data_IF_239969674099
#
_entry.id   IF_239969674099
#
_cell.length_a   1.000
_cell.length_b   1.000
_cell.length_c   1.000
_cell.angle_alpha   90.00
_cell.angle_beta   90.00
_cell.angle_gamma   90.00
#
_symmetry.space_group_name_H-M   'P 1'
#
loop_
_entity.id
_entity.type
_entity.pdbx_description
1 polymer ?
#
# COMPACT_ATOMS: atom_id res chain seq x y z
N UNK A 1 -4.77 -15.59 -29.61
CA UNK A 1 -4.88 -16.19 -28.92
C UNK A 1 -5.57 -15.03 -27.43
N UNK A 2 -5.98 -13.90 -27.95
CA UNK A 2 -7.33 -13.17 -27.15
C UNK A 2 -8.45 -14.10 -27.36
N UNK A 3 -8.89 -15.03 -28.09
CA UNK A 3 -9.94 -15.83 -28.06
C UNK A 3 -9.87 -16.70 -27.26
N UNK A 4 -9.12 -17.29 -26.94
CA UNK A 4 -8.59 -18.30 -25.54
C UNK A 4 -8.67 -18.07 -23.90
N UNK A 5 -8.22 -16.86 -24.25
CA UNK A 5 -8.67 -16.04 -22.69
C UNK A 5 -9.85 -15.58 -22.87
N UNK A 6 -10.51 -15.42 -23.71
CA UNK A 6 -11.71 -14.89 -23.36
C UNK A 6 -13.02 -15.99 -23.13
N UNK A 7 -12.86 -17.43 -23.77
CA UNK A 7 -13.36 -18.25 -23.71
C UNK A 7 -13.14 -18.92 -21.72
N UNK A 8 -11.91 -19.20 -21.64
CA UNK A 8 -12.04 -19.40 -20.27
C UNK A 8 -12.17 -18.58 -19.11
N UNK A 9 -12.24 -17.40 -19.58
CA UNK A 9 -12.90 -15.98 -18.43
C UNK A 9 -14.36 -16.43 -18.16
N UNK A 10 -14.98 -16.51 -18.88
CA UNK A 10 -16.78 -16.84 -19.19
C UNK A 10 -16.60 -18.26 -18.56
N UNK A 11 -16.07 -19.64 -18.68
CA UNK A 11 -16.17 -20.65 -18.24
C UNK A 11 -15.75 -20.37 -16.66
N UNK A 12 -14.53 -19.90 -15.78
CA UNK A 12 -14.55 -19.84 -14.67
C UNK A 12 -15.40 -18.65 -13.70
N UNK A 13 -16.61 -17.92 -14.72
CA UNK A 13 -17.35 -16.83 -13.75
C UNK A 13 -19.04 -17.28 -13.85
N UNK A 14 -19.09 -18.62 -14.45
CA UNK A 14 -20.14 -18.74 -14.89
C UNK A 14 -21.21 -19.87 -13.68
N UNK A 15 -20.33 -20.58 -13.19
CA UNK A 15 -20.69 -21.35 -11.20
C UNK A 15 -21.01 -20.34 -11.11
N UNK A 16 -20.44 -18.61 -10.50
CA UNK A 16 -20.34 -17.97 -9.00
C UNK A 16 -21.68 -17.79 -8.82
N UNK A 17 -22.75 -17.73 -10.04
CA UNK A 17 -23.75 -16.60 -10.01
C UNK A 17 -25.27 -17.69 -9.48
N UNK A 18 -25.12 -19.10 -9.75
CA UNK A 18 -26.33 -20.16 -9.23
C UNK A 18 -26.01 -20.39 -8.23
N UNK A 19 -25.73 -20.04 -7.15
CA UNK A 19 -25.91 -21.17 -5.38
C UNK A 19 -26.97 -20.04 -4.77
N UNK A 20 -28.19 -20.79 -4.76
CA UNK A 20 -28.81 -20.19 -3.92
C UNK A 20 -27.99 -19.79 -2.77
N UNK A 21 -27.60 -18.82 -2.41
CA UNK A 21 -27.00 -18.10 -0.97
C UNK A 21 -28.87 -18.72 -0.12
N UNK A 22 -28.58 -20.00 0.61
CA UNK A 22 -29.52 -19.68 1.81
C UNK A 22 -29.21 -18.78 2.66
N UNK A 23 -29.90 -17.84 2.64
CA UNK A 23 -30.54 -16.79 3.94
C UNK A 23 -30.46 -17.62 5.28
N UNK A 24 -29.58 -18.18 5.53
CA UNK A 24 -29.65 -18.03 7.06
C UNK A 24 -28.93 -16.96 7.79
N UNK A 25 -30.30 -16.58 8.07
CA UNK A 25 -29.86 -15.34 9.11
C UNK A 25 -28.93 -15.89 10.00
N UNK A 26 -28.52 -14.55 9.68
CA UNK A 26 -26.76 -14.97 11.12
C UNK A 26 -27.66 -14.89 12.55
N UNK A 27 -27.06 -16.00 13.17
CA UNK A 27 -28.08 -16.04 14.62
C UNK A 27 -27.43 -14.98 15.21
N UNK A 28 -28.41 -13.60 15.53
CA UNK A 28 -28.02 -12.80 17.02
C UNK A 28 -28.20 -13.66 18.24
N UNK A 29 -26.73 -13.73 18.69
CA UNK A 29 -26.22 -14.19 20.01
C UNK A 29 -27.33 -13.54 21.17
N UNK A 30 -28.48 -14.73 21.29
CA UNK A 30 -29.38 -14.41 22.31
C UNK A 30 -30.27 -13.99 22.18
N UNK A 31 -31.10 -14.15 20.61
CA UNK A 31 -32.29 -14.08 20.30
C UNK A 31 -33.36 -15.36 20.78
N UNK A 32 -32.30 -16.87 20.83
CA UNK A 32 -32.95 -18.01 21.23
C UNK A 32 -33.42 -17.71 22.60
N UNK A 33 -32.91 -16.93 23.37
CA UNK A 33 -33.25 -16.68 25.12
C UNK A 33 -34.68 -16.13 24.51
N UNK A 34 -34.55 -15.07 24.06
CA UNK A 34 -35.97 -13.86 23.89
C UNK A 34 -36.82 -14.71 23.70
N UNK A 35 -37.13 -15.90 22.96
CA UNK A 35 -38.22 -16.69 22.03
C UNK A 35 -38.90 -17.87 23.04
N UNK A 36 -38.15 -18.35 24.14
CA UNK A 36 -38.31 -19.44 25.09
C UNK A 36 -39.32 -18.71 26.07
N UNK A 37 -39.22 -17.51 26.00
CA UNK A 37 -40.09 -16.42 26.97
C UNK A 37 -41.68 -16.30 26.53
N UNK A 38 -42.49 -16.95 27.71
CA UNK A 38 -43.59 -16.65 27.35
C UNK A 38 -44.71 -15.85 27.33
N UNK A 39 -43.98 -14.82 28.17
CA UNK A 39 -44.85 -13.54 28.87
C UNK A 39 -43.72 -12.57 27.44
N UNK A 40 -44.91 -11.56 27.07
CA UNK A 40 -45.06 -10.90 26.01
C UNK A 40 -44.20 -9.62 26.11
N UNK A 41 -44.42 -8.92 27.87
CA UNK A 41 -43.69 -8.12 28.47
C UNK A 41 -42.22 -8.29 27.72
N UNK A 42 -41.97 -9.57 28.58
CA UNK A 42 -40.50 -9.84 28.83
C UNK A 42 -39.78 -10.17 27.45
N UNK A 43 -40.59 -11.40 26.43
CA UNK A 43 -40.12 -11.48 25.07
C UNK A 43 -39.99 -10.29 24.84
N UNK A 44 -40.31 -8.68 24.60
CA UNK A 44 -40.65 -7.42 23.90
C UNK A 44 -39.00 -6.85 24.70
N UNK A 45 -39.17 -6.76 26.00
CA UNK A 45 -37.81 -6.11 26.93
C UNK A 45 -36.52 -7.12 26.40
N UNK A 46 -36.44 -8.11 26.07
CA UNK A 46 -35.29 -9.34 25.83
C UNK A 46 -34.79 -8.48 24.76
N UNK A 47 -35.68 -8.82 23.35
CA UNK A 47 -35.39 -8.36 22.28
C UNK A 47 -35.05 -6.70 21.83
N UNK A 48 -35.64 -5.70 22.52
CA UNK A 48 -35.28 -4.61 23.10
C UNK A 48 -33.63 -3.81 23.46
N UNK A 49 -33.27 -5.24 24.61
CA UNK A 49 -32.14 -4.70 24.65
C UNK A 49 -31.07 -5.51 23.82
N UNK A 50 -31.26 -6.62 23.51
CA UNK A 50 -30.53 -7.32 22.12
C UNK A 50 -30.26 -6.20 21.47
N UNK A 51 -31.34 -5.44 20.78
CA UNK A 51 -31.24 -4.66 19.61
C UNK A 51 -30.54 -3.70 20.02
N UNK A 52 -30.61 -3.10 21.34
CA UNK A 52 -29.96 -1.52 21.74
C UNK A 52 -28.27 -1.90 22.05
N UNK A 53 -27.91 -3.24 22.08
CA UNK A 53 -26.23 -3.97 22.48
C UNK A 53 -25.94 -4.12 20.90
N UNK A 54 -26.68 -4.66 19.88
CA UNK A 54 -26.18 -4.54 18.56
C UNK A 54 -26.23 -3.24 17.96
N UNK A 55 -27.10 -2.78 18.13
CA UNK A 55 -26.65 -0.81 17.91
C UNK A 55 -25.44 -0.31 18.31
N UNK A 56 -25.35 -0.27 19.32
CA UNK A 56 -23.89 -0.12 19.84
C UNK A 56 -22.76 -0.63 19.65
N UNK A 57 -22.66 -1.60 19.44
CA UNK A 57 -21.69 -2.96 18.94
C UNK A 57 -21.44 -2.70 17.51
N UNK A 58 -22.15 -1.87 16.76
CA UNK A 58 -22.33 -1.30 14.61
C UNK A 58 -22.21 -0.03 15.26
N UNK A 59 -22.34 1.04 16.42
CA UNK A 59 -21.47 1.92 15.74
C UNK A 59 -20.09 1.91 16.48
N UNK A 60 -20.30 1.15 17.46
CA UNK A 60 -17.89 1.14 18.22
C UNK A 60 -18.15 0.38 17.00
N UNK A 61 -17.62 -0.70 15.95
CA UNK A 61 -16.99 -1.38 15.25
C UNK A 61 -16.96 -0.39 13.93
N UNK A 62 -17.82 0.49 13.48
CA UNK A 62 -17.88 1.70 12.68
C UNK A 62 -16.94 2.78 13.12
N UNK A 63 -17.03 3.05 14.40
CA UNK A 63 -15.89 4.20 14.37
C UNK A 63 -14.54 3.88 14.72
N UNK A 64 -14.32 2.55 15.15
CA UNK A 64 -13.27 1.40 15.24
C UNK A 64 -12.40 1.62 13.51
N UNK A 65 -13.10 1.02 12.97
CA UNK A 65 -12.69 0.64 11.48
C UNK A 65 -12.83 2.09 10.95
N UNK A 66 -13.98 3.44 11.14
CA UNK A 66 -13.16 4.48 10.61
C UNK A 66 -11.96 5.02 11.16
N UNK A 67 -11.65 4.77 12.32
CA UNK A 67 -10.25 5.10 13.07
C UNK A 67 -8.99 4.42 12.25
N UNK A 68 -8.98 3.45 11.95
CA UNK A 68 -8.41 2.51 11.47
C UNK A 68 -7.92 3.29 9.96
N UNK A 69 -8.81 2.86 9.14
CA UNK A 69 -8.76 3.63 7.90
C UNK A 69 -8.15 5.24 7.72
N UNK A 70 -8.58 5.88 9.15
CA UNK A 70 -7.95 7.77 8.90
C UNK A 70 -6.25 7.04 9.07
N UNK A 71 -6.29 6.09 10.11
CA UNK A 71 -4.91 5.71 10.05
C UNK A 71 -4.14 5.17 9.49
N UNK A 72 -4.25 4.35 8.96
CA UNK A 72 -4.07 3.89 7.32
C UNK A 72 -3.99 5.05 6.22
N UNK A 73 -4.88 5.54 5.57
CA UNK A 73 -4.54 7.20 5.21
C UNK A 73 -3.16 7.90 5.48
N UNK A 74 -3.03 8.04 6.91
CA UNK A 74 -2.04 9.18 7.06
C UNK A 74 -0.41 8.38 6.98
N UNK A 75 -0.80 7.44 6.72
CA UNK A 75 0.45 6.26 6.81
C UNK A 75 0.82 6.68 5.38
N UNK A 76 -0.27 6.22 4.50
CA UNK A 76 0.37 6.96 2.78
C UNK A 76 0.11 7.76 2.64
N UNK A 77 -0.47 8.71 3.13
CA UNK A 77 0.69 9.78 3.07
C UNK A 77 2.11 10.13 3.28
N UNK A 78 2.35 9.81 4.65
CA UNK A 78 3.43 9.81 5.29
C UNK A 78 4.44 9.25 3.93
N UNK A 79 4.52 7.96 3.30
CA UNK A 79 4.94 7.18 2.75
C UNK A 79 5.11 7.88 1.37
N UNK A 80 4.13 8.47 0.86
CA UNK A 80 4.31 8.92 -0.23
C UNK A 80 5.26 10.53 -0.16
N UNK A 81 5.56 10.88 0.79
CA UNK A 81 6.21 11.79 0.95
C UNK A 81 7.48 11.87 0.96
N UNK A 82 8.21 10.70 1.65
CA UNK A 82 9.24 9.55 1.58
C UNK A 82 9.38 9.13 0.20
N UNK A 83 8.69 8.94 -0.53
CA UNK A 83 8.39 8.35 -1.98
C UNK A 83 9.35 9.46 -2.59
N UNK A 84 8.74 10.85 -2.60
CA UNK A 84 8.53 11.72 -3.54
C UNK A 84 10.07 12.61 -2.86
N UNK A 85 10.29 12.31 -1.71
CA UNK A 85 11.40 12.79 -1.03
C UNK A 85 13.05 11.85 -1.87
N UNK A 86 13.30 10.38 -1.63
CA UNK A 86 13.83 9.71 -2.05
C UNK A 86 13.83 9.47 -3.96
N UNK A 87 12.68 9.88 -4.45
CA UNK A 87 12.62 10.27 -6.09
C UNK A 87 13.78 11.32 -6.53
N UNK A 88 14.13 12.56 -5.84
CA UNK A 88 14.63 13.59 -5.62
C UNK A 88 15.88 13.17 -5.43
N UNK A 89 16.36 12.28 -4.74
CA UNK A 89 17.52 12.15 -4.08
C UNK A 89 18.23 11.18 -5.46
N UNK A 90 17.60 10.32 -5.99
CA UNK A 90 17.47 9.58 -6.76
C UNK A 90 18.12 10.68 -8.67
N UNK A 91 17.26 11.37 -8.70
CA UNK A 91 17.31 12.51 -9.64
C UNK A 91 18.61 13.30 -9.65
N UNK A 92 18.83 13.69 -8.54
CA UNK A 92 20.28 14.35 -8.08
C UNK A 92 21.52 13.58 -7.87
N UNK A 93 21.59 12.41 -7.90
CA UNK A 93 22.50 11.57 -7.68
C UNK A 93 22.53 10.98 -9.08
N UNK A 94 21.82 10.48 -10.20
CA UNK A 94 21.50 10.68 -11.30
C UNK A 94 22.41 11.54 -12.38
N UNK A 95 21.62 13.06 -11.81
CA UNK A 95 22.48 14.15 -12.40
C UNK A 95 23.98 14.53 -12.17
N UNK A 96 24.25 14.12 -10.92
CA UNK A 96 26.07 14.16 -10.52
C UNK A 96 26.53 13.38 -10.91
N UNK A 97 26.12 12.39 -11.17
CA UNK A 97 26.86 10.96 -11.84
C UNK A 97 27.08 11.50 -13.92
N UNK A 98 26.24 11.81 -14.39
CA UNK A 98 26.39 12.56 -15.29
C UNK A 98 27.62 13.29 -15.70
N UNK A 99 27.49 14.32 -14.67
CA UNK A 99 28.17 15.79 -14.75
C UNK A 99 29.78 14.77 -14.32
N UNK A 100 29.64 13.91 -13.66
CA UNK A 100 31.19 13.12 -13.20
C UNK A 100 31.58 12.62 -14.39
N UNK A 101 30.60 11.58 -14.97
CA UNK A 101 31.01 10.96 -16.36
C UNK A 101 31.30 11.40 -17.31
N UNK A 102 31.39 12.62 -17.94
CA UNK A 102 31.28 13.83 -18.43
C UNK A 102 32.72 14.76 -18.37
N UNK A 103 33.14 14.69 -17.02
CA UNK A 103 34.41 15.43 -16.34
C UNK A 103 35.56 14.15 -16.44
N UNK A 104 35.03 12.96 -16.28
CA UNK A 104 35.81 11.99 -16.39
C UNK A 104 36.86 11.85 -18.16
N UNK A 105 35.31 11.96 -18.85
CA UNK A 105 35.72 11.59 -20.19
C UNK A 105 36.76 12.99 -20.62
N UNK A 106 36.44 14.47 -20.66
CA UNK A 106 37.27 15.49 -20.98
C UNK A 106 38.40 15.46 -20.41
N UNK A 107 39.07 14.63 -19.23
CA UNK A 107 40.37 14.60 -18.47
C UNK A 107 40.95 13.46 -19.20
N UNK A 108 40.21 12.57 -20.20
CA UNK A 108 41.01 11.29 -20.79
C UNK A 108 41.09 11.76 -22.04
N UNK A 109 40.81 12.90 -22.60
CA UNK A 109 41.48 13.64 -24.40
C UNK A 109 42.39 14.53 -23.88
N UNK A 110 43.13 15.08 -22.88
CA UNK A 110 44.12 15.70 -22.41
C UNK A 110 45.56 15.08 -23.08
N UNK A 111 46.00 15.25 -23.62
CA UNK A 111 47.30 14.61 -24.36
C UNK A 111 48.34 14.60 -23.16
N UNK A 112 48.98 12.85 -22.94
CA UNK A 112 50.36 13.55 -22.20
C UNK A 112 51.17 14.39 -22.21
N UNK A 113 51.71 15.59 -21.15
CA UNK A 113 51.83 16.37 -21.15
C UNK A 113 53.59 15.55 -21.57
N UNK A 114 54.61 15.98 -22.50
CA UNK A 114 55.66 15.50 -23.18
C UNK A 114 56.47 16.07 -21.64
N UNK A 115 57.10 15.03 -20.84
CA UNK A 115 58.43 15.16 -20.03
C UNK A 115 59.36 15.75 -20.83
N UNK A 116 59.67 17.21 -20.62
CA UNK A 116 60.56 17.74 -21.32
C UNK A 116 61.19 18.16 -19.94
N UNK A 117 62.75 17.49 -20.08
CA UNK A 117 63.79 17.88 -19.42
C UNK A 117 65.05 17.91 -20.45
N UNK A 118 65.57 19.10 -20.90
CA UNK A 118 66.57 19.33 -20.38
C UNK A 118 67.06 20.98 -21.01
N UNK A 119 68.23 21.70 -20.55
CA UNK A 119 69.63 20.70 -20.29
C UNK A 119 70.63 21.39 -18.76
N UNK A 120 71.35 20.32 -18.16
CA UNK A 120 72.78 19.94 -17.82
C UNK A 120 73.35 21.63 -17.89
N UNK A 121 73.57 22.57 -16.60
CA UNK A 121 74.69 23.67 -16.88
C UNK A 121 75.74 23.31 -15.73
N UNK A 122 76.54 22.13 -16.35
CA UNK A 122 78.37 22.52 -15.96
C UNK A 122 78.85 23.88 -15.14
N UNK A 123 79.03 23.39 -14.20
CA UNK A 123 80.43 24.67 -13.95
C UNK A 123 80.90 24.63 -12.56
N UNK A 124 81.87 24.23 -11.64
CA UNK A 124 82.93 24.70 -11.24
C UNK A 124 82.98 25.10 -9.83
N UNK A 125 83.41 24.51 -8.97
CA UNK A 125 84.40 24.41 -8.20
C UNK A 125 84.42 23.18 -7.09
#
# INVERSE_FOLDING_TARGET
MIGRIALVASLVFAPSVLAPAGARAQDVPGIEICTVEKTMERRTSCLQSNVDFLQKTITKLSADHQQKLEAARAQIEGLKATVAGLQKTVDDLQAAQKKAAEDLKKKADAPPAKDGSPPVKDGGK
#
